data_IF_814621731965
#
_entry.id   IF_814621731965
#
_cell.length_a   1.000
_cell.length_b   1.000
_cell.length_c   1.000
_cell.angle_alpha   90.00
_cell.angle_beta   90.00
_cell.angle_gamma   90.00
#
_symmetry.space_group_name_H-M   'P 1'
#
loop_
_entity.id
_entity.type
_entity.pdbx_description
1 polymer ?
#
# COMPACT_ATOMS: atom_id res chain seq x y z
N UNK A 1 -12.04 4.12 -9.88
CA UNK A 1 -12.41 3.22 -8.68
C UNK A 1 -11.59 1.53 -9.30
N UNK A 2 -10.44 1.10 -8.82
CA UNK A 2 -9.86 -0.21 -9.10
C UNK A 2 -10.83 -0.99 -9.38
N UNK A 3 -10.85 -2.64 -11.01
CA UNK A 3 -11.66 -3.26 -10.65
C UNK A 3 -11.00 -4.13 -10.48
N UNK A 4 -12.00 -5.45 -10.26
CA UNK A 4 -11.36 -6.85 -10.20
C UNK A 4 -10.42 -7.70 -10.95
N UNK A 5 -10.48 -6.76 -12.14
CA UNK A 5 -10.37 -7.88 -13.36
C UNK A 5 -8.64 -7.12 -13.13
N UNK A 6 -8.15 -5.86 -12.87
CA UNK A 6 -6.73 -5.35 -12.78
C UNK A 6 -6.28 -6.16 -11.64
N UNK A 7 -6.68 -6.19 -10.88
CA UNK A 7 -5.98 -7.21 -9.62
C UNK A 7 -5.50 -8.71 -10.13
N UNK A 8 -7.04 -9.37 -10.74
CA UNK A 8 -6.54 -10.80 -11.49
C UNK A 8 -5.57 -10.83 -12.35
N UNK A 9 -5.19 -9.51 -13.32
CA UNK A 9 -3.84 -9.38 -14.23
C UNK A 9 -3.05 -9.05 -12.89
N UNK A 10 -2.61 -8.81 -11.80
CA UNK A 10 -1.71 -8.34 -11.26
C UNK A 10 -1.26 -10.00 -10.08
N UNK A 11 -2.14 -10.87 -10.22
CA UNK A 11 -2.09 -11.74 -9.67
C UNK A 11 -1.19 -12.67 -10.64
N UNK A 12 -2.29 -12.95 -11.78
CA UNK A 12 -1.21 -13.60 -12.89
C UNK A 12 0.10 -13.50 -13.39
N UNK A 13 -0.04 -12.00 -13.45
CA UNK A 13 1.92 -11.53 -13.67
C UNK A 13 2.28 -12.14 -12.33
N UNK A 14 2.13 -12.35 -11.37
CA UNK A 14 2.92 -12.56 -10.19
C UNK A 14 3.23 -14.37 -10.32
N UNK A 15 2.42 -14.77 -10.87
CA UNK A 15 2.14 -16.45 -10.75
C UNK A 15 3.14 -17.06 -12.10
N UNK A 16 3.05 -15.86 -13.04
CA UNK A 16 3.78 -16.45 -14.40
C UNK A 16 5.23 -16.07 -14.55
N UNK A 17 5.57 -15.02 -12.78
CA UNK A 17 6.89 -14.31 -13.66
C UNK A 17 7.58 -14.81 -12.34
N UNK A 18 8.06 -14.21 -10.89
CA UNK A 18 8.96 -14.37 -10.24
C UNK A 18 8.62 -15.72 -9.18
N UNK A 19 7.37 -16.45 -9.58
CA UNK A 19 7.47 -17.78 -9.04
C UNK A 19 6.06 -18.58 -9.26
N UNK A 20 6.61 -19.43 -10.39
CA UNK A 20 5.62 -20.48 -10.73
C UNK A 20 5.30 -21.58 -10.31
N UNK A 21 4.32 -20.72 -9.18
CA UNK A 21 3.00 -22.11 -8.64
C UNK A 21 3.10 -22.43 -6.88
N UNK A 22 4.26 -21.97 -6.32
CA UNK A 22 4.65 -22.60 -5.19
C UNK A 22 4.10 -21.36 -3.61
N UNK A 23 3.91 -20.16 -4.03
CA UNK A 23 3.64 -19.43 -3.30
C UNK A 23 3.12 -18.01 -3.50
N UNK A 24 1.86 -17.82 -2.74
CA UNK A 24 1.46 -16.37 -3.40
C UNK A 24 1.66 -15.13 -2.91
N UNK A 25 1.35 -14.06 -3.50
CA UNK A 25 2.44 -12.86 -3.27
C UNK A 25 2.39 -12.55 -2.23
N UNK A 26 1.49 -12.43 -1.57
CA UNK A 26 1.14 -11.69 -0.27
C UNK A 26 2.07 -12.46 1.20
N UNK A 27 2.26 -13.66 0.73
CA UNK A 27 2.86 -14.92 1.65
C UNK A 27 4.70 -14.94 1.48
N UNK A 28 4.89 -14.55 0.31
CA UNK A 28 6.03 -14.59 -0.58
C UNK A 28 7.29 -13.24 -0.28
N UNK A 29 8.07 -13.41 1.37
CA UNK A 29 8.72 -12.25 1.96
C UNK A 29 10.13 -11.89 1.12
N UNK A 30 10.41 -13.15 0.07
CA UNK A 30 11.16 -12.72 -0.39
C UNK A 30 11.03 -11.56 -1.74
N UNK A 31 9.80 -11.85 -2.00
CA UNK A 31 9.07 -10.79 -3.37
C UNK A 31 9.09 -9.29 -2.21
N UNK A 32 8.14 -9.69 -1.27
CA UNK A 32 7.81 -8.54 -0.28
C UNK A 32 9.55 -7.65 -0.26
N UNK A 33 10.29 -7.79 0.03
CA UNK A 33 11.27 -7.48 0.93
C UNK A 33 12.18 -6.64 -0.26
N UNK A 34 11.37 -6.43 -1.81
CA UNK A 34 12.36 -5.92 -2.76
C UNK A 34 10.96 -4.72 -2.63
N UNK A 35 11.46 -3.24 -2.75
CA UNK A 35 10.39 -2.59 -2.53
C UNK A 35 10.19 -1.87 -4.10
N UNK A 36 10.95 -2.54 -4.71
CA UNK A 36 10.64 -2.53 -6.53
C UNK A 36 9.45 -3.02 -6.67
N UNK A 37 9.13 -4.26 -6.10
CA UNK A 37 8.15 -5.08 -6.42
C UNK A 37 7.07 -4.60 -5.65
N UNK A 38 6.78 -4.55 -4.16
CA UNK A 38 6.04 -3.79 -3.55
C UNK A 38 6.66 -3.25 -2.37
N UNK A 39 5.72 -1.66 -2.05
CA UNK A 39 6.28 -0.79 -1.51
C UNK A 39 4.86 -0.29 -0.98
N UNK A 40 4.72 -0.02 0.06
CA UNK A 40 3.55 1.46 0.77
C UNK A 40 4.12 2.83 0.76
N UNK A 41 5.33 2.72 0.48
CA UNK A 41 6.08 4.21 0.63
C UNK A 41 5.85 5.12 -0.62
N UNK A 42 5.28 6.66 0.36
CA UNK A 42 5.40 7.60 -0.69
C UNK A 42 6.39 8.48 -0.95
N UNK A 43 7.65 7.82 -0.87
CA UNK A 43 8.68 8.45 -1.05
C UNK A 43 9.09 7.76 -2.40
N UNK A 44 9.88 8.54 -3.29
CA UNK A 44 10.23 7.66 -4.70
C UNK A 44 12.01 7.43 -4.57
N UNK A 45 12.10 6.47 -3.24
CA UNK A 45 13.21 6.02 -2.85
C UNK A 45 13.77 4.45 -3.68
N UNK A 46 15.19 4.50 -3.14
CA UNK A 46 15.06 3.46 -2.96
C UNK A 46 16.34 2.98 -2.39
N UNK A 47 15.92 3.58 -1.38
CA UNK A 47 16.82 3.14 0.53
C UNK A 47 16.23 1.75 1.20
N UNK A 48 16.57 1.66 1.98
CA UNK A 48 16.29 0.57 3.02
C UNK A 48 14.68 0.96 3.81
N UNK A 49 14.54 2.31 3.99
CA UNK A 49 13.14 3.05 4.30
C UNK A 49 12.04 2.63 3.20
N UNK A 50 12.52 2.49 2.23
CA UNK A 50 11.17 1.92 1.22
C UNK A 50 11.20 0.53 1.10
N UNK A 51 11.49 -0.16 2.29
CA UNK A 51 10.84 -1.35 1.96
C UNK A 51 9.81 -1.75 3.44
N UNK A 52 8.74 -2.52 2.95
CA UNK A 52 7.57 -2.69 4.19
C UNK A 52 8.02 -3.30 5.72
N UNK A 53 7.71 -2.59 6.22
CA UNK A 53 8.08 -2.87 7.75
C UNK A 53 7.48 -4.17 8.01
N UNK A 54 7.84 -4.87 9.11
CA UNK A 54 6.57 -6.35 9.77
C UNK A 54 5.37 -5.61 9.95
N UNK A 55 4.80 -5.14 10.34
CA UNK A 55 3.36 -4.27 10.26
C UNK A 55 2.84 -4.35 9.33
N UNK A 56 3.57 -3.71 8.04
CA UNK A 56 3.17 -3.42 6.97
C UNK A 56 2.71 -4.84 6.17
N UNK A 57 3.97 -5.87 6.48
CA UNK A 57 3.66 -6.83 5.99
C UNK A 57 2.64 -8.13 6.81
N UNK A 58 2.44 -8.15 7.69
CA UNK A 58 1.45 -8.77 8.27
C UNK A 58 0.23 -7.89 7.98
N UNK A 59 -0.21 -6.75 7.46
CA UNK A 59 -1.28 -6.12 7.31
C UNK A 59 -1.37 -6.60 5.61
N UNK A 60 -0.58 -6.76 4.90
CA UNK A 60 -0.39 -7.26 3.57
C UNK A 60 -0.64 -8.48 3.46
N UNK A 61 -0.64 -9.49 4.40
CA UNK A 61 -0.97 -10.74 4.38
C UNK A 61 -2.67 -10.73 5.31
N UNK A 62 -3.25 -10.00 5.75
CA UNK A 62 -4.31 -10.11 6.17
C UNK A 62 -5.43 -9.21 5.18
N UNK A 63 -4.47 -7.86 4.28
CA UNK A 63 -5.91 -7.64 3.62
C UNK A 63 -4.82 -7.56 2.18
N UNK A 64 -4.75 -8.99 1.40
CA UNK A 64 -3.63 -8.41 0.22
C UNK A 64 -4.57 -7.48 -0.88
N UNK A 65 -5.89 -7.89 -1.51
CA UNK A 65 -6.74 -7.13 -1.83
C UNK A 65 -5.99 -5.25 -1.72
N UNK A 66 -6.54 -5.25 -0.68
CA UNK A 66 -6.67 -3.49 -0.06
C UNK A 66 -5.39 -3.13 -0.30
N UNK A 67 -4.45 -4.23 0.06
CA UNK A 67 -2.76 -3.50 0.24
C UNK A 67 -2.31 -3.09 -1.65
N UNK A 68 -2.85 -4.27 -2.34
CA UNK A 68 -2.44 -3.91 -3.78
C UNK A 68 -3.39 -2.33 -3.99
N UNK A 69 -4.67 -2.31 -3.67
CA UNK A 69 -5.51 -0.99 -3.80
C UNK A 69 -4.66 0.43 -3.10
N UNK A 70 -4.51 0.19 -2.24
CA UNK A 70 -3.30 1.42 -1.55
C UNK A 70 -2.41 1.48 -2.27
N UNK A 71 -1.68 0.58 -2.78
CA UNK A 71 -0.31 0.73 -3.94
C UNK A 71 -0.59 1.47 -5.21
N UNK A 72 -1.29 1.11 -5.18
CA UNK A 72 -2.32 2.01 -6.81
C UNK A 72 -2.28 3.15 -6.56
N UNK A 73 -2.53 3.81 -5.85
CA UNK A 73 -2.46 5.16 -4.97
C UNK A 73 -1.49 6.12 -5.01
N UNK A 74 -0.41 5.92 -5.16
CA UNK A 74 0.99 6.11 -4.78
C UNK A 74 1.02 6.75 -5.95
N UNK A 75 1.01 6.56 -7.38
CA UNK A 75 1.33 7.39 -8.45
C UNK A 75 0.29 8.42 -8.57
N UNK A 76 -1.13 7.88 -8.55
CA UNK A 76 -1.72 9.64 -8.38
C UNK A 76 -1.57 10.68 -7.14
N UNK A 77 -1.32 10.33 -6.11
CA UNK A 77 -0.77 11.39 -4.94
C UNK A 77 0.46 12.10 -5.30
N UNK A 78 1.14 11.11 -5.76
CA UNK A 78 2.20 12.02 -6.43
C UNK A 78 2.59 12.71 -7.39
N UNK A 79 1.66 12.33 -8.46
CA UNK A 79 1.25 13.19 -9.31
C UNK A 79 0.09 14.78 -9.49
N UNK A 80 -0.41 14.35 -8.53
CA UNK A 80 -0.98 15.74 -7.27
C UNK A 80 -0.44 16.82 -6.80
N UNK A 81 0.40 15.98 -6.23
CA UNK A 81 1.54 16.80 -5.19
C UNK A 81 2.70 17.36 -6.02
N UNK A 82 2.88 17.12 -7.43
CA UNK A 82 3.66 17.79 -8.16
C UNK A 82 2.64 19.07 -8.90
N UNK A 83 1.61 18.49 -9.35
CA UNK A 83 0.48 19.58 -10.12
C UNK A 83 0.54 20.37 -9.31
N UNK A 84 0.47 20.32 -7.27
CA UNK A 84 -0.18 21.00 -6.87
C UNK A 84 1.12 22.32 -6.19
N UNK A 85 2.41 21.67 -6.02
CA UNK A 85 3.41 22.37 -5.67
C UNK A 85 5.01 22.69 -6.74
N UNK A 86 4.67 21.68 -7.84
CA UNK A 86 5.73 22.39 -8.58
C UNK A 86 7.21 20.76 -8.75
N UNK A 87 7.78 20.30 -9.76
CA UNK A 87 8.69 19.53 -9.35
C UNK A 87 9.41 20.08 -8.37
N UNK A 88 10.48 19.18 -7.60
CA UNK A 88 11.20 19.40 -6.50
C UNK A 88 12.52 18.70 -7.45
N UNK A 89 13.66 18.89 -7.19
CA UNK A 89 14.70 17.75 -6.99
C UNK A 89 14.62 16.85 -5.67
N UNK A 90 15.40 15.56 -6.38
CA UNK A 90 14.69 14.26 -5.23
C UNK A 90 15.96 14.40 -4.49
N UNK A 91 14.96 14.31 -3.24
CA UNK A 91 15.21 14.46 -1.88
C UNK A 91 14.80 16.46 -1.60
N UNK A 92 14.06 16.91 -2.07
CA UNK A 92 13.59 18.14 -1.26
C UNK A 92 11.80 17.73 -1.65
N UNK A 93 11.07 17.73 -0.31
CA UNK A 93 9.82 17.55 -0.29
C UNK A 93 9.69 16.57 0.92
N UNK A 94 10.66 16.19 1.74
CA UNK A 94 10.26 15.35 3.11
C UNK A 94 9.89 16.59 3.78
N UNK A 95 9.31 15.99 5.20
CA UNK A 95 8.94 16.85 5.64
C UNK A 95 8.33 18.45 5.70
N UNK A 96 8.08 18.43 4.21
CA UNK A 96 7.71 19.77 3.96
C UNK A 96 6.13 19.81 3.26
N UNK A 97 6.17 21.35 2.69
CA UNK A 97 4.37 21.33 2.82
C UNK A 97 3.86 20.36 1.14
N UNK A 98 4.75 19.96 0.64
CA UNK A 98 4.38 18.75 -0.33
C UNK A 98 4.27 17.56 0.06
N UNK A 99 5.11 17.06 1.11
CA UNK A 99 4.70 15.91 1.88
C UNK A 99 3.84 16.02 2.56
N UNK A 100 3.09 16.67 3.33
CA UNK A 100 2.12 16.76 4.14
C UNK A 100 0.91 16.63 3.19
N UNK A 101 1.22 17.25 2.23
CA UNK A 101 -0.21 16.96 1.27
C UNK A 101 -0.08 16.02 0.74
N UNK A 102 1.00 15.25 0.01
CA UNK A 102 0.92 13.86 -0.42
C UNK A 102 0.58 12.99 0.50
N UNK A 103 0.40 12.77 1.49
CA UNK A 103 0.02 11.84 2.86
C UNK A 103 -1.19 12.02 3.06
N UNK A 104 -1.70 13.35 3.35
CA UNK A 104 -2.89 13.65 3.31
C UNK A 104 -3.86 13.13 1.76
N UNK A 105 -3.61 13.49 1.39
CA UNK A 105 -4.21 13.66 -0.53
C UNK A 105 -3.98 11.45 -0.54
N UNK A 106 -3.30 10.91 -0.32
CA UNK A 106 -3.10 9.44 -0.80
C UNK A 106 -3.96 8.58 0.82
N UNK A 107 -3.87 9.33 1.70
CA UNK A 107 -5.06 8.85 2.83
C UNK A 107 -6.56 9.31 2.09
N UNK A 108 -6.75 10.58 1.73
CA UNK A 108 -8.34 10.18 1.06
C UNK A 108 -8.32 9.95 0.12
N UNK A 109 -7.62 9.77 -0.76
CA UNK A 109 -7.61 8.31 -2.04
C UNK A 109 -8.19 7.10 -1.68
N UNK A 110 -7.26 6.52 -0.21
CA UNK A 110 -7.35 4.89 0.23
C UNK A 110 -8.88 5.20 0.38
N UNK A 111 -9.22 6.36 1.18
CA UNK A 111 -10.60 6.38 1.88
C UNK A 111 -11.70 6.11 1.26
N UNK A 112 -11.67 6.57 -0.15
CA UNK A 112 -12.33 6.43 -1.34
C UNK A 112 -12.37 5.43 -1.78
N UNK A 113 -11.17 4.44 -2.29
CA UNK A 113 -10.52 3.85 -3.35
C UNK A 113 -10.69 2.41 -2.93
N UNK A 114 -10.25 2.75 -1.64
CA UNK A 114 -10.13 1.31 -0.85
C UNK A 114 -11.57 0.39 -0.83
N UNK A 115 -11.78 -1.21 -1.21
CA UNK A 115 -12.81 -1.68 -0.97
C UNK A 115 -13.26 -2.12 0.59
N UNK A 116 -14.01 -2.32 1.36
CA UNK A 116 -14.18 -2.81 2.13
C UNK A 116 -14.37 -4.34 2.53
N UNK A 117 -13.50 -5.05 3.32
CA UNK A 117 -13.28 -6.79 3.46
C UNK A 117 -14.83 -7.37 3.58
N UNK A 118 -15.59 -7.49 2.44
CA UNK A 118 -16.53 -7.79 2.53
C UNK A 118 -16.61 -9.43 2.87
N UNK A 119 -15.52 -10.39 2.54
CA UNK A 119 -15.30 -11.74 2.65
C UNK A 119 -14.01 -11.99 2.61
N UNK A 120 -13.47 -12.65 3.52
CA UNK A 120 -11.61 -13.13 3.46
C UNK A 120 -12.20 -14.84 4.14
N UNK A 121 -11.42 -15.38 3.77
CA UNK A 121 -11.31 -16.80 4.24
C UNK A 121 -10.88 -16.74 6.03
N UNK A 122 -10.57 -15.56 6.17
CA UNK A 122 -10.18 -15.38 7.62
C UNK A 122 -11.28 -14.71 8.14
N UNK A 123 -12.34 -15.01 8.84
CA UNK A 123 -13.21 -13.81 9.36
C UNK A 123 -12.82 -13.18 10.07
N UNK A 124 -12.99 -12.47 10.76
CA UNK A 124 -12.44 -11.37 11.94
C UNK A 124 -13.03 -12.48 13.14
N UNK A 125 -12.44 -12.67 14.55
CA UNK A 125 -12.89 -13.33 15.53
C UNK A 125 -14.44 -13.42 15.62
N UNK A 126 -14.96 -14.63 15.85
CA UNK A 126 -16.55 -14.67 15.60
C UNK A 126 -17.10 -13.72 16.54
N UNK A 127 -18.32 -13.03 15.97
CA UNK A 127 -18.94 -11.91 16.14
C UNK A 127 -18.21 -10.38 16.17
N UNK A 128 -17.65 -10.29 15.55
CA UNK A 128 -16.81 -8.92 14.91
C UNK A 128 -17.58 -8.39 13.21
N UNK A 129 -17.69 -7.77 13.42
CA UNK A 129 -18.43 -6.92 12.06
C UNK A 129 -16.89 -7.23 10.67
N UNK A 130 -17.26 -7.01 9.73
CA UNK A 130 -16.02 -6.72 8.52
C UNK A 130 -15.40 -6.01 8.90
N UNK A 131 -14.36 -5.76 8.63
CA UNK A 131 -13.13 -3.82 8.71
C UNK A 131 -13.87 -3.34 7.51
N UNK A 132 -14.22 -2.58 8.14
CA UNK A 132 -14.61 -1.21 6.88
C UNK A 132 -13.54 -1.09 6.16
N UNK A 133 -13.46 -0.05 5.24
CA UNK A 133 -12.45 0.20 4.47
C UNK A 133 -11.72 1.36 5.45
N UNK A 134 -12.50 2.37 6.05
CA UNK A 134 -11.51 3.15 6.51
C UNK A 134 -11.28 2.66 7.67
N UNK A 135 -11.26 1.78 8.30
CA UNK A 135 -10.41 1.18 9.77
C UNK A 135 -9.20 0.21 9.02
N UNK A 136 -9.16 -0.43 7.91
CA UNK A 136 -8.05 -0.72 7.04
C UNK A 136 -7.14 0.28 6.54
N UNK A 137 -7.48 0.95 5.87
CA UNK A 137 -6.63 2.34 5.87
C UNK A 137 -6.05 2.72 7.04
N UNK A 138 -6.81 2.89 8.17
CA UNK A 138 -6.26 3.65 9.23
C UNK A 138 -4.91 2.51 9.77
N UNK A 139 -5.23 1.36 9.46
CA UNK A 139 -4.13 0.11 10.35
C UNK A 139 -3.29 0.27 9.40
N UNK A 140 -3.46 0.66 7.73
CA UNK A 140 -1.90 0.81 7.09
C UNK A 140 -1.54 2.08 6.69
N UNK A 141 -2.20 3.11 7.80
CA UNK A 141 -1.48 4.48 7.75
C UNK A 141 -0.66 4.45 9.16
N UNK A 142 -1.49 3.82 10.28
CA UNK A 142 -0.47 3.83 11.64
C UNK A 142 0.76 2.84 11.62
N UNK A 143 0.56 2.11 10.52
CA UNK A 143 1.64 0.81 10.81
C UNK A 143 3.03 1.65 9.61
N UNK A 144 2.94 2.87 8.52
CA UNK A 144 3.36 3.02 8.29
C UNK A 144 4.02 4.61 8.74
N UNK A 145 3.23 5.24 9.47
CA UNK A 145 3.87 6.51 10.38
C UNK A 145 4.84 5.99 11.74
N UNK A 146 4.61 4.62 11.99
CA UNK A 146 5.20 3.55 13.27
C UNK A 146 6.31 3.71 13.66
N UNK A 147 7.07 3.76 12.38
CA UNK A 147 8.70 3.45 12.16
C UNK A 147 9.37 4.76 11.78
N UNK A 148 8.58 5.85 12.52
CA UNK A 148 9.97 7.53 11.97
C UNK A 148 10.94 7.24 13.41
N UNK A 149 11.63 7.51 13.21
CA UNK A 149 12.70 7.72 14.30
C UNK A 149 12.58 9.38 15.12
N UNK A 150 11.97 9.06 16.35
CA UNK A 150 11.66 10.38 17.33
C UNK A 150 13.44 10.87 17.57
#
# INVERSE_FOLDING_TARGET
>A
MINDSDYLIFVDSYNNGFNAGTEVWWENNIWLNNSNNFNLDIENGTGPYDELTSAEKALVKEFPVQAWEIKQNIDPAFAMAQIKFGDYPPNYGLNDKKDAFRHAFFNALNTRDVTPRGISPYPPPVGWPPYTSAQIVTMFANAHESEVPV
#
